data_IF_801247993951
#
_entry.id   IF_801247993951
#
_cell.length_a   1.000
_cell.length_b   1.000
_cell.length_c   1.000
_cell.angle_alpha   90.00
_cell.angle_beta   90.00
_cell.angle_gamma   90.00
#
_symmetry.space_group_name_H-M   'P 1'
#
loop_
_entity.id
_entity.type
_entity.pdbx_description
1 polymer ?
#
# COMPACT_ATOMS: atom_id res chain seq x y z
N UNK A 1 32.34 -50.04 -8.80
CA UNK A 1 31.38 -49.32 -7.17
C UNK A 1 31.83 -48.18 -7.16
N UNK A 2 30.80 -47.26 -7.48
CA UNK A 2 31.34 -45.60 -7.23
C UNK A 2 30.04 -45.63 -6.54
N UNK A 3 29.92 -44.83 -5.24
CA UNK A 3 28.27 -45.00 -4.28
C UNK A 3 27.97 -43.36 -4.71
N UNK A 4 26.81 -43.00 -3.94
CA UNK A 4 25.97 -41.83 -4.81
C UNK A 4 27.58 -41.15 -3.90
N UNK A 5 28.03 -39.66 -4.33
CA UNK A 5 28.67 -38.66 -3.84
C UNK A 5 27.82 -37.91 -2.88
N UNK A 6 27.95 -38.03 -1.63
CA UNK A 6 27.72 -37.17 -0.35
C UNK A 6 27.73 -35.79 -1.01
N UNK A 7 26.35 -35.40 -1.47
CA UNK A 7 26.50 -33.22 -1.62
C UNK A 7 26.35 -33.11 0.25
N UNK A 8 26.90 -32.72 0.77
CA UNK A 8 26.97 -31.82 1.64
C UNK A 8 25.90 -31.01 1.90
N UNK A 9 24.62 -31.13 2.80
CA UNK A 9 23.54 -29.98 3.15
C UNK A 9 23.68 -28.90 3.49
N UNK A 10 23.32 -27.79 2.72
CA UNK A 10 23.52 -26.45 3.11
C UNK A 10 23.46 -25.95 4.61
N UNK A 11 24.10 -26.00 5.47
CA UNK A 11 24.36 -25.73 6.86
C UNK A 11 23.67 -24.70 6.85
N UNK A 12 23.31 -24.47 8.43
CA UNK A 12 21.98 -23.44 8.88
C UNK A 12 23.07 -21.87 8.42
N UNK A 13 22.61 -21.20 7.79
CA UNK A 13 23.95 -20.25 8.38
C UNK A 13 23.22 -19.62 10.16
N UNK A 14 23.96 -18.98 10.47
CA UNK A 14 23.63 -18.14 11.86
C UNK A 14 22.68 -17.62 11.87
N UNK A 15 21.50 -17.07 13.13
CA UNK A 15 20.18 -15.95 12.67
C UNK A 15 20.47 -14.68 12.14
N UNK A 16 22.05 -14.29 12.90
CA UNK A 16 22.27 -12.96 12.55
C UNK A 16 22.36 -12.74 10.81
N UNK A 17 23.06 -13.66 10.13
CA UNK A 17 23.01 -13.52 8.89
C UNK A 17 21.55 -13.74 7.80
N UNK A 18 20.57 -14.86 8.53
CA UNK A 18 19.27 -14.71 8.42
C UNK A 18 18.87 -13.21 8.46
N UNK A 19 19.06 -12.59 9.62
CA UNK A 19 18.10 -10.87 9.73
C UNK A 19 18.83 -9.95 8.81
N UNK A 20 20.22 -10.24 9.01
CA UNK A 20 20.95 -8.88 7.77
C UNK A 20 20.25 -9.39 6.73
N UNK A 21 20.30 -11.17 5.97
CA UNK A 21 19.40 -10.93 4.51
C UNK A 21 17.74 -10.18 4.08
N UNK A 22 17.30 -10.06 5.52
CA UNK A 22 15.90 -9.66 5.66
C UNK A 22 16.01 -8.38 5.32
N UNK A 23 16.95 -7.50 5.54
CA UNK A 23 17.12 -5.75 5.10
C UNK A 23 17.69 -5.69 4.36
N UNK A 24 18.17 -6.87 3.47
CA UNK A 24 18.69 -6.79 1.88
C UNK A 24 17.65 -7.09 0.80
N UNK A 25 16.43 -7.69 1.18
CA UNK A 25 15.48 -8.17 0.30
C UNK A 25 14.54 -6.76 0.45
N UNK A 26 14.39 -6.09 -0.69
CA UNK A 26 13.22 -4.92 -1.07
C UNK A 26 11.62 -5.16 -0.47
N UNK A 27 11.59 -6.42 -0.55
CA UNK A 27 10.14 -6.28 -0.22
C UNK A 27 10.25 -6.59 1.74
N UNK A 28 11.19 -6.72 2.43
CA UNK A 28 11.59 -6.71 3.75
C UNK A 28 12.45 -5.45 4.13
N UNK A 29 12.62 -4.33 3.44
CA UNK A 29 13.93 -2.90 3.92
C UNK A 29 12.88 -2.28 4.28
N UNK A 30 13.50 -1.89 6.07
CA UNK A 30 12.63 -0.83 6.42
C UNK A 30 12.89 0.39 5.97
N UNK A 31 13.91 0.89 4.93
CA UNK A 31 14.30 2.22 4.06
C UNK A 31 14.29 1.82 3.32
N UNK A 32 14.07 2.46 1.92
CA UNK A 32 15.07 2.34 0.76
C UNK A 32 16.44 3.24 0.85
N UNK A 33 17.61 2.31 0.03
CA UNK A 33 19.01 3.20 0.25
C UNK A 33 18.06 4.48 -1.18
N UNK A 34 19.32 5.45 -0.73
CA UNK A 34 18.88 6.68 -1.73
C UNK A 34 19.56 6.95 -2.99
N UNK A 35 20.67 5.20 -3.01
CA UNK A 35 20.91 4.89 -4.52
C UNK A 35 20.12 3.96 -5.38
N UNK A 36 19.15 3.46 -4.40
CA UNK A 36 18.09 2.40 -5.15
C UNK A 36 17.12 2.92 -6.16
N UNK A 37 16.86 4.48 -6.57
CA UNK A 37 16.41 4.71 -7.21
C UNK A 37 16.76 4.30 -8.23
N UNK A 38 17.43 3.82 -8.85
CA UNK A 38 17.79 3.53 -10.36
C UNK A 38 17.50 2.37 -10.73
N UNK A 39 17.13 0.84 -9.69
CA UNK A 39 17.62 -0.08 -9.88
C UNK A 39 16.17 -0.87 -10.50
N UNK A 40 16.42 -1.40 -11.10
CA UNK A 40 15.02 -2.16 -12.04
C UNK A 40 14.10 -2.95 -11.40
N UNK A 41 14.45 -3.47 -10.14
CA UNK A 41 13.67 -4.77 -9.15
C UNK A 41 13.41 -3.66 -8.34
N UNK A 42 13.61 -2.68 -7.87
CA UNK A 42 13.36 -1.77 -7.36
C UNK A 42 12.19 -1.12 -7.41
N UNK A 43 12.10 -0.62 -9.28
CA UNK A 43 10.53 -0.01 -9.31
C UNK A 43 9.90 -1.32 -9.63
N UNK A 44 10.20 -2.66 -10.40
CA UNK A 44 9.47 -3.32 -10.51
C UNK A 44 8.39 -3.93 -8.85
N UNK A 45 9.81 -4.59 -7.97
CA UNK A 45 8.91 -4.31 -6.17
C UNK A 45 8.03 -3.30 -5.97
N UNK A 46 7.84 -2.12 -6.48
CA UNK A 46 7.66 -0.74 -6.17
C UNK A 46 6.15 -0.69 -6.69
N UNK A 47 6.11 -1.04 -8.00
CA UNK A 47 5.16 -1.66 -8.98
C UNK A 47 4.14 -2.53 -8.39
N UNK A 48 4.72 -3.36 -7.58
CA UNK A 48 4.08 -4.72 -7.44
C UNK A 48 3.75 -4.07 -5.51
N UNK A 49 4.21 -3.20 -5.05
CA UNK A 49 3.94 -2.61 -3.26
C UNK A 49 2.78 -1.91 -3.74
N UNK A 50 2.85 -0.59 -5.06
CA UNK A 50 1.61 0.00 -4.99
C UNK A 50 0.54 -1.07 -6.14
N UNK A 51 0.47 -1.89 -6.01
CA UNK A 51 -1.01 -2.31 -6.37
C UNK A 51 -2.16 -1.63 -6.49
N UNK A 52 -2.41 -0.72 -7.43
CA UNK A 52 -3.29 0.22 -7.21
C UNK A 52 -2.90 1.65 -8.37
N UNK A 53 -3.51 2.02 -9.17
CA UNK A 53 -3.58 3.46 -9.76
C UNK A 53 -3.98 4.07 -8.77
N UNK A 54 -3.85 5.50 -8.45
CA UNK A 54 -3.99 6.62 -7.90
C UNK A 54 -5.88 6.76 -7.67
N UNK A 55 -6.16 7.03 -8.88
CA UNK A 55 -7.95 6.44 -8.93
C UNK A 55 -8.63 5.04 -8.37
N UNK A 56 -7.63 4.34 -8.49
CA UNK A 56 -7.86 2.51 -7.53
C UNK A 56 -8.08 2.59 -5.99
N UNK A 57 -6.68 3.52 -5.73
CA UNK A 57 -7.02 3.78 -4.28
C UNK A 57 -7.45 4.68 -3.55
N UNK A 58 -8.17 6.31 -4.60
CA UNK A 58 -8.93 7.00 -4.21
C UNK A 58 -10.90 5.91 -4.72
N UNK A 59 -10.76 5.51 -4.76
CA UNK A 59 -11.94 4.36 -5.25
C UNK A 59 -12.09 3.45 -4.17
N UNK A 60 -11.49 3.25 -3.76
CA UNK A 60 -11.21 1.93 -2.23
C UNK A 60 -11.86 2.74 -1.17
N UNK A 61 -10.99 4.20 -1.25
CA UNK A 61 -11.28 4.47 0.11
C UNK A 61 -12.68 5.67 0.32
N UNK A 62 -13.45 5.62 -1.26
CA UNK A 62 -14.40 6.28 -1.72
C UNK A 62 -15.31 5.07 -0.77
N UNK A 63 -15.10 3.97 -1.11
CA UNK A 63 -16.40 2.84 -1.15
C UNK A 63 -16.54 2.92 0.41
N UNK A 64 -15.04 2.07 1.13
CA UNK A 64 -14.91 2.69 2.87
C UNK A 64 -15.93 3.59 2.72
N UNK A 65 -15.43 5.23 3.09
CA UNK A 65 -16.38 6.72 3.29
C UNK A 65 -17.37 6.00 2.84
N UNK A 66 -18.64 5.28 1.85
CA UNK A 66 -20.05 5.46 2.00
C UNK A 66 -20.58 4.67 2.53
N UNK A 67 -19.41 3.43 2.76
CA UNK A 67 -20.19 2.49 3.91
C UNK A 67 -20.37 2.84 5.36
N UNK A 68 -19.26 4.36 5.82
CA UNK A 68 -19.84 4.63 6.95
C UNK A 68 -20.31 5.77 6.90
N UNK A 69 -20.77 6.46 5.86
CA UNK A 69 -21.48 7.45 5.74
C UNK A 69 -23.32 6.38 5.95
N UNK A 70 -23.51 5.43 5.44
CA UNK A 70 -24.82 4.82 5.63
C UNK A 70 -24.85 4.29 7.16
N UNK A 71 -23.71 4.16 7.81
CA UNK A 71 -23.58 3.81 8.82
C UNK A 71 -24.00 5.18 9.65
N UNK A 72 -23.97 6.16 9.22
CA UNK A 72 -24.27 7.56 10.49
C UNK A 72 -23.18 7.97 11.02
N UNK A 73 -21.68 7.51 10.28
CA UNK A 73 -20.56 7.85 11.31
C UNK A 73 -19.84 8.58 9.84
N UNK A 74 -20.56 9.86 10.02
CA UNK A 74 -20.19 10.80 9.28
C UNK A 74 -18.56 11.59 10.04
N UNK A 75 -18.33 11.52 10.72
CA UNK A 75 -16.94 11.97 11.07
C UNK A 75 -15.75 11.26 10.50
N UNK A 76 -15.94 9.84 10.22
CA UNK A 76 -14.89 8.83 10.00
C UNK A 76 -15.53 8.57 8.25
N UNK A 77 -16.34 8.55 7.98
CA UNK A 77 -16.69 9.02 6.72
C UNK A 77 -15.37 9.84 5.91
N UNK A 78 -15.86 11.66 6.41
CA UNK A 78 -15.05 12.25 5.97
C UNK A 78 -13.58 12.18 5.86
N UNK A 79 -12.89 11.16 6.93
CA UNK A 79 -11.81 10.30 7.04
C UNK A 79 -11.12 10.15 5.94
N UNK A 80 -12.09 9.04 5.54
CA UNK A 80 -11.68 7.91 4.23
C UNK A 80 -11.74 9.08 3.28
N UNK A 81 -12.56 9.77 2.72
CA UNK A 81 -13.02 10.84 1.38
C UNK A 81 -12.00 11.70 1.54
N UNK A 82 -11.22 12.03 2.50
CA UNK A 82 -10.28 12.99 2.48
C UNK A 82 -8.53 11.98 2.30
N UNK A 83 -8.79 10.58 3.11
CA UNK A 83 -7.74 9.69 2.17
C UNK A 83 -7.91 9.11 0.97
N UNK A 84 -9.03 9.61 0.30
CA UNK A 84 -9.37 9.41 -1.18
C UNK A 84 -8.74 10.40 -2.10
N UNK A 85 -8.71 11.79 -1.44
CA UNK A 85 -8.04 13.05 -2.21
C UNK A 85 -6.60 12.72 -2.21
N UNK A 86 -6.01 12.50 -0.83
CA UNK A 86 -4.92 12.61 -0.28
C UNK A 86 -3.52 11.34 -1.36
N UNK A 87 -4.41 10.42 -1.75
CA UNK A 87 -4.14 9.92 -2.81
C UNK A 87 -3.92 10.10 -4.33
N UNK A 88 -4.26 11.48 -4.70
CA UNK A 88 -4.33 12.05 -5.54
C UNK A 88 -4.54 11.67 -6.89
N UNK A 89 -6.00 11.00 -7.17
CA UNK A 89 -6.90 10.39 -8.33
C UNK A 89 -6.56 11.88 -9.29
N UNK A 90 -6.36 10.98 -10.28
CA UNK A 90 -6.46 11.84 -11.48
C UNK A 90 -8.30 11.51 -12.74
N UNK A 91 -8.81 11.06 -12.11
CA UNK A 91 -10.07 10.82 -12.59
C UNK A 91 -10.77 12.46 -12.06
N UNK A 92 -11.06 13.32 -12.79
CA UNK A 92 -12.26 14.33 -12.56
C UNK A 92 -13.46 13.63 -11.45
N UNK A 93 -13.78 12.80 -12.42
CA UNK A 93 -15.34 12.64 -11.68
C UNK A 93 -15.18 11.60 -10.50
N UNK A 94 -14.24 11.12 -10.48
CA UNK A 94 -13.89 10.41 -8.63
C UNK A 94 -13.91 11.32 -7.84
N UNK A 95 -12.65 12.76 -8.37
CA UNK A 95 -12.54 13.61 -7.64
C UNK A 95 -13.62 14.38 -6.99
N UNK A 96 -14.57 15.16 -8.07
CA UNK A 96 -15.81 15.34 -7.75
C UNK A 96 -16.81 14.44 -6.77
N UNK A 97 -16.92 13.31 -6.80
CA UNK A 97 -17.68 12.15 -6.00
C UNK A 97 -17.08 12.60 -4.78
N UNK A 98 -15.59 12.47 -4.18
CA UNK A 98 -15.22 12.70 -2.91
C UNK A 98 -15.87 13.89 -2.47
N UNK A 99 -15.35 14.96 -2.89
CA UNK A 99 -15.67 16.37 -2.37
C UNK A 99 -17.22 16.73 -2.75
N UNK A 100 -17.77 16.02 -2.93
CA UNK A 100 -19.47 16.02 -2.94
C UNK A 100 -19.93 15.35 -1.67
N UNK A 101 -19.37 14.22 -1.63
CA UNK A 101 -19.43 13.24 -0.42
C UNK A 101 -19.18 13.68 0.57
N UNK A 102 -18.10 14.73 0.86
CA UNK A 102 -17.36 15.04 1.99
C UNK A 102 -18.33 16.28 2.62
N UNK A 103 -18.64 17.32 1.49
CA UNK A 103 -19.77 18.50 1.56
C UNK A 103 -20.66 17.60 2.29
N UNK A 104 -21.24 16.58 1.86
CA UNK A 104 -22.67 15.69 2.24
C UNK A 104 -22.56 15.58 3.54
N UNK A 105 -21.37 14.69 4.05
CA UNK A 105 -21.45 14.38 5.61
C UNK A 105 -21.08 15.76 6.68
N UNK A 106 -20.49 16.83 5.84
CA UNK A 106 -20.56 17.76 6.99
C UNK A 106 -21.75 18.55 6.90
N UNK A 107 -22.43 18.58 5.94
CA UNK A 107 -24.16 19.36 6.04
C UNK A 107 -24.43 18.13 7.46
N UNK A 108 -24.53 16.96 7.23
CA UNK A 108 -25.53 15.87 8.39
C UNK A 108 -24.86 15.89 9.70
N UNK A 109 -23.54 16.40 9.89
CA UNK A 109 -22.62 16.53 11.15
C UNK A 109 -23.16 18.08 11.68
N UNK A 110 -24.26 18.89 10.86
CA UNK A 110 -24.06 20.61 11.14
C UNK A 110 -26.04 20.42 11.78
N UNK A 111 -26.83 19.18 11.40
CA UNK A 111 -28.23 18.97 11.69
C UNK A 111 -27.81 18.53 13.34
#
# INVERSE_FOLDING_TARGET
MVGPAHVPLPQPAPVEEKMAAFDSVPLFMKSLPEDALGDPTVAALQSLAYEGTPDEIAQNFKEQGNDYFKGKRYREAVGFYTQGMDATPTDTVLIEALLCNRAACNLELSE
#
